data_IF_649244811750
#
_entry.id   IF_649244811750
#
_cell.length_a   1.000
_cell.length_b   1.000
_cell.length_c   1.000
_cell.angle_alpha   90.00
_cell.angle_beta   90.00
_cell.angle_gamma   90.00
#
_symmetry.space_group_name_H-M   'P 1'
#
loop_
_entity.id
_entity.type
_entity.pdbx_description
1 polymer ?
#
# COMPACT_ATOMS: atom_id res chain seq x y z
N UNK A 1 -22.33 -8.69 7.55
CA UNK A 1 -21.59 -10.01 6.93
C UNK A 1 -20.47 -9.16 6.44
N UNK A 2 -19.37 -9.46 7.50
CA UNK A 2 -17.68 -8.75 6.76
C UNK A 2 -17.23 -10.00 5.72
N UNK A 3 -17.39 -9.98 4.89
CA UNK A 3 -16.67 -10.65 3.59
C UNK A 3 -15.58 -9.95 3.66
N UNK A 4 -14.23 -10.40 4.83
CA UNK A 4 -12.91 -10.31 4.51
C UNK A 4 -12.57 -10.53 2.92
N UNK A 5 -11.77 -9.21 2.06
CA UNK A 5 -11.70 -9.47 0.91
C UNK A 5 -9.96 -10.25 1.16
N UNK A 6 -10.30 -11.54 0.23
CA UNK A 6 -9.13 -12.46 0.89
C UNK A 6 -8.20 -12.21 -0.65
N UNK A 7 -6.84 -11.36 -0.36
CA UNK A 7 -6.40 -11.21 -1.56
C UNK A 7 -4.62 -12.40 -0.75
N UNK A 8 -4.60 -13.19 -2.20
CA UNK A 8 -3.49 -13.89 -2.05
C UNK A 8 -1.96 -13.23 -2.27
N UNK A 9 -1.93 -12.26 -2.94
CA UNK A 9 -1.02 -11.50 -3.77
C UNK A 9 -1.09 -10.20 -4.51
N UNK A 10 0.19 -9.83 -5.05
CA UNK A 10 0.04 -8.85 -6.10
C UNK A 10 0.02 -9.55 -7.56
N UNK A 11 -0.55 -8.88 -8.32
CA UNK A 11 -1.83 -7.63 -8.38
C UNK A 11 -2.50 -7.99 -8.10
N UNK A 12 -3.34 -6.90 -7.12
CA UNK A 12 -5.11 -7.48 -6.83
C UNK A 12 -6.06 -5.77 -7.24
N UNK A 13 -6.91 -6.08 -7.67
CA UNK A 13 -7.63 -5.00 -7.26
C UNK A 13 -8.50 -4.43 -6.80
N UNK A 14 -9.05 -2.92 -6.39
CA UNK A 14 -9.35 -2.51 -4.79
C UNK A 14 -10.21 -1.27 -5.08
N UNK A 15 -11.01 -0.62 -4.64
CA UNK A 15 -11.90 0.34 -4.82
C UNK A 15 -11.06 1.66 -4.07
N UNK A 16 -10.84 3.03 -4.93
CA UNK A 16 -10.60 3.69 -4.07
C UNK A 16 -11.50 4.49 -3.01
N UNK A 17 -11.49 4.36 -1.94
CA UNK A 17 -12.62 5.10 -1.08
C UNK A 17 -13.23 6.65 -1.20
N UNK A 18 -13.76 7.23 -0.65
CA UNK A 18 -14.60 8.66 -0.99
C UNK A 18 -13.43 9.59 -0.53
N UNK A 19 -12.80 9.03 0.88
CA UNK A 19 -11.59 10.07 1.06
C UNK A 19 -10.42 9.69 0.75
N UNK A 20 -10.38 9.50 -0.73
CA UNK A 20 -8.58 9.24 -1.63
C UNK A 20 -8.34 8.01 -0.89
N UNK A 21 -8.85 7.28 0.08
CA UNK A 21 -7.68 5.90 0.63
C UNK A 21 -7.90 5.05 0.06
N UNK A 22 -6.41 4.39 -0.21
CA UNK A 22 -6.88 2.58 -0.48
C UNK A 22 -6.81 2.01 0.70
N UNK A 23 -7.55 0.60 0.56
CA UNK A 23 -7.32 -0.72 1.56
C UNK A 23 -5.75 -1.47 1.28
N UNK A 24 -4.97 -1.71 2.03
CA UNK A 24 -4.25 -2.43 2.09
C UNK A 24 -4.60 -3.73 3.21
N UNK A 25 -5.09 -5.24 2.48
CA UNK A 25 -5.34 -6.22 3.38
C UNK A 25 -4.60 -7.11 4.36
N UNK A 26 -5.36 -6.76 5.40
CA UNK A 26 -4.42 -7.78 6.35
C UNK A 26 -2.79 -9.03 6.09
N UNK A 27 -4.27 -9.98 5.05
CA UNK A 27 -3.48 -11.22 4.49
C UNK A 27 -2.09 -10.58 3.78
N UNK A 28 -2.50 -9.29 2.89
CA UNK A 28 -1.30 -8.96 1.91
C UNK A 28 -0.14 -8.06 2.56
N UNK A 29 -0.83 -7.13 4.26
CA UNK A 29 -0.19 -6.53 4.42
C UNK A 29 1.20 -7.41 5.14
N UNK A 30 0.85 -8.57 6.06
CA UNK A 30 1.44 -9.68 6.11
C UNK A 30 2.31 -10.60 5.20
N UNK A 31 1.85 -11.08 4.08
CA UNK A 31 2.64 -11.51 3.02
C UNK A 31 4.12 -10.73 2.43
N UNK A 32 3.78 -9.21 2.45
CA UNK A 32 4.45 -8.35 2.30
C UNK A 32 5.56 -7.81 3.58
N UNK A 33 5.61 -8.80 4.59
CA UNK A 33 6.31 -7.92 5.57
C UNK A 33 6.50 -6.52 5.90
N UNK A 34 5.14 -5.87 5.92
CA UNK A 34 5.13 -4.18 6.16
C UNK A 34 4.46 -3.60 6.94
N UNK A 35 4.58 -4.71 8.31
CA UNK A 35 3.52 -4.59 9.13
C UNK A 35 4.08 -3.27 10.22
N UNK A 36 5.52 -3.01 9.77
CA UNK A 36 5.89 -2.02 10.65
C UNK A 36 6.61 -0.93 9.96
N UNK A 37 5.88 -1.18 9.16
CA UNK A 37 6.88 0.07 7.73
C UNK A 37 5.38 1.33 7.89
N UNK A 38 6.36 2.09 7.97
CA UNK A 38 5.76 3.66 8.02
C UNK A 38 4.84 4.43 6.95
N UNK A 39 6.01 3.62 5.69
CA UNK A 39 6.26 4.23 4.46
C UNK A 39 6.45 3.12 3.35
N UNK A 40 5.67 3.47 1.72
CA UNK A 40 5.36 2.51 1.30
C UNK A 40 5.55 3.13 0.14
N UNK A 41 6.63 2.60 -0.92
CA UNK A 41 6.18 2.96 -2.61
C UNK A 41 5.48 1.93 -3.07
N UNK A 42 4.13 2.64 -4.01
CA UNK A 42 3.25 1.66 -4.54
C UNK A 42 3.14 2.03 -5.91
N UNK A 43 2.87 0.51 -6.78
CA UNK A 43 2.49 1.27 -7.96
C UNK A 43 0.81 0.42 -8.30
N UNK A 44 0.63 1.46 -9.13
CA UNK A 44 -0.90 0.98 -9.37
C UNK A 44 -0.88 0.90 -10.43
N UNK A 45 -1.87 0.15 -11.15
CA UNK A 45 -2.76 1.23 -12.69
C UNK A 45 -4.17 1.05 -12.83
N UNK A 46 -4.34 2.27 -13.67
CA UNK A 46 -5.43 2.98 -13.64
C UNK A 46 -5.21 3.70 -15.04
N UNK A 47 -6.46 2.85 -15.77
CA UNK A 47 -6.58 3.11 -16.86
C UNK A 47 -5.68 2.69 -18.24
N UNK A 48 -4.98 1.75 -17.97
CA UNK A 48 -3.98 1.50 -18.72
C UNK A 48 -2.72 1.74 -18.56
N UNK A 49 -2.73 2.79 -17.52
CA UNK A 49 -1.42 3.80 -17.22
C UNK A 49 -0.90 2.83 -15.72
N UNK A 50 0.39 2.69 -15.82
CA UNK A 50 1.26 2.46 -14.85
C UNK A 50 1.90 3.65 -13.63
N UNK A 51 1.45 3.62 -12.64
CA UNK A 51 1.48 4.91 -11.78
C UNK A 51 2.68 4.21 -10.47
N UNK A 52 3.38 5.48 -10.09
CA UNK A 52 4.76 5.10 -9.14
C UNK A 52 4.27 6.15 -8.36
N UNK A 53 3.55 5.67 -7.29
CA UNK A 53 3.55 6.52 -6.28
C UNK A 53 4.68 6.84 -4.39
N UNK A 54 5.04 7.55 -4.54
CA UNK A 54 6.23 7.08 -3.24
C UNK A 54 6.06 7.31 -2.19
N UNK A 55 6.59 7.19 -1.00
CA UNK A 55 7.01 7.35 0.06
C UNK A 55 5.02 7.71 0.40
N UNK A 56 4.15 6.67 0.40
CA UNK A 56 3.18 6.96 0.66
C UNK A 56 3.14 6.39 2.08
N UNK A 57 2.59 7.24 3.11
CA UNK A 57 1.75 7.13 4.65
C UNK A 57 1.15 5.46 4.86
N UNK A 58 1.91 5.15 5.28
CA UNK A 58 0.79 3.74 5.56
C UNK A 58 -0.24 3.91 7.02
N UNK A 59 -1.04 4.22 7.19
CA UNK A 59 -2.38 4.23 8.16
C UNK A 59 -2.47 3.05 8.58
N UNK A 60 -2.33 3.12 10.24
CA UNK A 60 -2.90 1.89 10.71
C UNK A 60 -4.03 2.08 10.83
N UNK A 61 -4.46 0.62 11.24
CA UNK A 61 -5.98 0.39 12.02
C UNK A 61 -5.58 0.21 13.45
N UNK A 62 -6.51 0.58 14.74
CA UNK A 62 -6.00 0.28 15.85
C UNK A 62 -6.37 -1.46 15.93
N UNK A 63 -7.49 -2.09 15.36
CA UNK A 63 -8.25 -2.97 15.41
C UNK A 63 -7.70 -4.19 14.54
N UNK A 64 -6.36 -4.06 13.63
CA UNK A 64 -6.21 -4.83 12.47
C UNK A 64 -5.15 -4.67 11.91
N UNK A 65 -4.47 -5.78 11.60
CA UNK A 65 -2.90 -5.80 10.67
C UNK A 65 -3.26 -5.14 9.80
N UNK A 66 -4.20 -4.60 8.82
CA UNK A 66 -4.87 -3.60 7.32
C UNK A 66 -4.12 -2.44 7.55
N UNK A 67 -3.79 -1.71 6.38
CA UNK A 67 -2.98 -0.50 6.11
C UNK A 67 -3.84 0.00 5.42
N UNK A 68 -4.07 1.47 4.89
CA UNK A 68 -4.33 2.29 4.24
C UNK A 68 -3.25 3.04 3.79
N UNK A 69 -3.76 3.79 2.59
CA UNK A 69 -2.90 4.73 2.39
C UNK A 69 -3.46 5.64 1.64
N UNK A 70 -3.55 7.23 1.44
CA UNK A 70 -4.25 7.88 1.12
C UNK A 70 -3.24 8.44 -0.61
N UNK A 71 -3.63 8.39 -1.74
CA UNK A 71 -4.00 8.41 -2.98
C UNK A 71 -3.29 10.21 -3.25
N UNK A 72 -1.83 10.74 -3.10
CA UNK A 72 -1.61 11.92 -3.35
C UNK A 72 -2.30 13.25 -4.33
N UNK A 73 -2.71 14.31 -3.67
CA UNK A 73 -3.71 15.02 -4.64
C UNK A 73 -2.74 15.34 -5.88
N UNK A 74 -1.65 15.34 -6.68
CA UNK A 74 -0.93 15.29 -7.52
C UNK A 74 -1.08 14.25 -8.59
N UNK A 75 -0.97 13.40 -7.66
CA UNK A 75 -1.34 11.85 -8.55
C UNK A 75 -2.55 11.74 -9.04
N UNK A 76 -3.76 12.25 -8.31
CA UNK A 76 -4.98 11.71 -8.61
C UNK A 76 -5.44 13.32 -9.70
N UNK A 77 -4.87 13.94 -9.67
CA UNK A 77 -5.25 15.52 -10.45
C UNK A 77 -4.27 15.01 -12.10
N UNK A 78 -3.06 14.40 -11.90
CA UNK A 78 -2.41 13.98 -13.22
C UNK A 78 -3.15 12.74 -13.50
N UNK A 79 -3.44 12.02 -12.91
CA UNK A 79 -3.97 10.73 -13.69
C UNK A 79 -5.17 10.40 -13.83
N UNK A 80 -6.59 11.28 -13.27
CA UNK A 80 -7.60 10.97 -13.06
C UNK A 80 -8.29 10.58 -12.11
N UNK A 81 -7.60 9.96 -11.17
CA UNK A 81 -7.75 9.10 -10.15
C UNK A 81 -8.97 9.62 -9.45
N UNK A 82 -9.85 9.17 -9.06
CA UNK A 82 -11.82 9.74 -8.39
C UNK A 82 -11.90 9.05 -7.24
N UNK A 83 -12.40 9.56 -6.37
CA UNK A 83 -12.90 8.19 -5.09
C UNK A 83 -14.10 7.57 -6.38
N UNK A 84 -13.97 5.99 -5.79
CA UNK A 84 -14.96 4.91 -6.41
C UNK A 84 -14.64 4.66 -7.75
N UNK A 85 -13.20 4.86 -7.71
CA UNK A 85 -12.50 4.23 -9.10
C UNK A 85 -12.23 2.87 -8.65
N UNK A 86 -12.14 1.67 -9.51
CA UNK A 86 -11.33 0.38 -9.38
C UNK A 86 -9.96 0.60 -10.07
N UNK A 87 -8.85 0.55 -9.22
CA UNK A 87 -7.82 0.32 -9.45
C UNK A 87 -7.21 -0.87 -9.27
N UNK A 88 -6.15 -1.27 -9.66
CA UNK A 88 -5.13 -2.71 -9.70
C UNK A 88 -3.89 -2.14 -8.95
N UNK A 89 -3.52 -2.61 -7.63
CA UNK A 89 -2.10 -2.36 -7.06
C UNK A 89 -1.03 -3.48 -7.84
N UNK A 90 -0.18 -3.12 -8.17
CA UNK A 90 1.02 -3.41 -9.03
C UNK A 90 1.80 -4.24 -8.10
N UNK A 91 2.22 -3.48 -7.06
CA UNK A 91 3.65 -3.44 -6.43
C UNK A 91 3.74 -2.75 -4.81
N UNK A 92 3.80 -3.02 -3.73
CA UNK A 92 3.63 -2.21 -2.42
C UNK A 92 5.57 -2.76 -1.85
N UNK A 93 6.21 -1.75 -1.87
CA UNK A 93 7.23 -1.84 -1.21
C UNK A 93 7.91 -1.03 -0.35
N UNK A 94 8.46 -1.24 1.08
CA UNK A 94 8.15 -0.35 1.73
C UNK A 94 9.87 0.43 1.62
N UNK A 95 9.32 1.98 2.36
CA UNK A 95 9.79 2.96 1.80
C UNK A 95 10.86 3.09 2.80
N UNK A 96 11.22 2.88 3.89
CA UNK A 96 12.26 2.74 4.51
C UNK A 96 13.51 2.40 4.51
N UNK A 97 14.61 3.16 4.41
CA UNK A 97 16.24 1.95 4.36
C UNK A 97 16.55 1.07 5.81
N UNK A 98 16.16 -0.07 5.07
CA UNK A 98 16.42 -1.08 6.13
C UNK A 98 17.78 -0.63 6.32
N UNK A 99 17.91 -0.02 7.53
CA UNK A 99 19.42 0.01 8.39
C UNK A 99 19.69 -1.51 8.92
N UNK A 100 20.62 -2.13 8.53
CA UNK A 100 20.87 -3.19 8.48
C UNK A 100 22.05 -3.39 9.21
N UNK A 101 22.41 -2.55 9.67
CA UNK A 101 23.37 -1.74 10.72
C UNK A 101 23.60 -2.65 12.07
N UNK A 102 23.09 -3.51 12.63
CA UNK A 102 22.89 -3.51 14.07
C UNK A 102 23.23 -5.61 14.31
N UNK A 103 23.15 -6.26 13.26
CA UNK A 103 23.39 -7.55 13.55
C UNK A 103 24.86 -8.10 13.23
N UNK A 104 25.22 -7.36 12.42
CA UNK A 104 26.78 -7.90 11.95
C UNK A 104 28.05 -7.68 13.33
N UNK A 105 27.52 -6.86 14.12
CA UNK A 105 28.40 -6.12 15.37
C UNK A 105 28.51 -7.21 16.65
N UNK A 106 28.20 -8.39 16.24
CA UNK A 106 27.75 -8.78 17.76
C UNK A 106 28.53 -10.67 17.12
N UNK A 107 29.09 -10.82 15.70
CA UNK A 107 29.69 -11.93 15.81
C UNK A 107 31.03 -11.51 15.60
N UNK A 108 31.95 -11.57 16.60
CA UNK A 108 33.35 -11.74 17.17
C UNK A 108 33.22 -11.63 18.87
#
# INVERSE_FOLDING_TARGET
>A
MNRGIKVNGLPYRTRVYINNQVLIPSNLVKLLGIEKSLFANVVIRHEGRIINISRVKLLRNRRATSRQFTIPREVREAYGVKPLDEIEIVNIEPAETINNRRDELLRH
#
